data_IF_732536268072
#
_entry.id   IF_732536268072
#
_cell.length_a   1.000
_cell.length_b   1.000
_cell.length_c   1.000
_cell.angle_alpha   90.00
_cell.angle_beta   90.00
_cell.angle_gamma   90.00
#
_symmetry.space_group_name_H-M   'P 1'
#
loop_
_entity.id
_entity.type
_entity.pdbx_description
1 polymer ?
#
# COMPACT_ATOMS: atom_id res chain seq x y z
N UNK A 1 28.88 -14.16 32.84
CA UNK A 1 28.46 -14.83 34.03
C UNK A 1 27.33 -15.04 34.44
N UNK A 2 25.86 -15.23 34.64
CA UNK A 2 24.94 -15.42 35.16
C UNK A 2 24.83 -14.88 36.84
N UNK A 3 24.07 -14.44 37.01
CA UNK A 3 24.30 -13.77 38.61
C UNK A 3 23.68 -15.01 39.38
N UNK A 4 23.43 -15.16 40.46
CA UNK A 4 23.26 -16.52 41.63
C UNK A 4 21.98 -16.23 41.83
N UNK A 5 20.93 -15.25 41.42
CA UNK A 5 19.27 -15.18 41.35
C UNK A 5 18.57 -15.44 40.29
N UNK A 6 19.13 -15.78 39.37
CA UNK A 6 18.21 -16.00 38.06
C UNK A 6 17.71 -14.78 37.30
N UNK A 7 17.88 -13.97 37.60
CA UNK A 7 17.66 -11.82 36.86
C UNK A 7 18.73 -11.58 35.97
N UNK A 8 18.09 -11.42 34.58
CA UNK A 8 18.86 -10.81 33.70
C UNK A 8 19.58 -9.67 34.38
N UNK A 9 21.07 -9.77 34.03
CA UNK A 9 22.34 -8.68 34.28
C UNK A 9 21.71 -7.50 33.66
N UNK A 10 21.68 -7.23 32.53
CA UNK A 10 20.86 -5.82 31.22
C UNK A 10 19.74 -5.28 31.62
N UNK A 11 19.74 -4.23 32.21
CA UNK A 11 18.36 -3.14 32.32
C UNK A 11 17.16 -3.36 31.51
N UNK A 12 17.87 -3.33 30.02
CA UNK A 12 17.00 -4.05 29.03
C UNK A 12 16.10 -5.39 28.97
N UNK A 13 16.93 -6.09 29.62
CA UNK A 13 17.06 -8.10 29.19
C UNK A 13 15.47 -7.57 30.63
N UNK A 14 15.82 -7.08 31.83
CA UNK A 14 14.55 -6.85 32.58
C UNK A 14 13.39 -6.82 32.22
N UNK A 15 13.62 -5.17 31.42
CA UNK A 15 12.49 -4.75 31.00
C UNK A 15 11.81 -5.47 29.69
N UNK A 16 12.41 -6.17 29.18
CA UNK A 16 12.13 -7.19 28.19
C UNK A 16 11.09 -8.32 28.91
N UNK A 17 11.47 -8.65 29.88
CA UNK A 17 11.34 -9.94 30.30
C UNK A 17 10.01 -10.09 31.43
N UNK A 18 10.03 -8.46 32.41
CA UNK A 18 8.90 -7.53 32.89
C UNK A 18 7.56 -7.34 31.73
N UNK A 19 7.86 -6.69 30.47
CA UNK A 19 6.87 -6.77 29.54
C UNK A 19 6.89 -8.13 28.59
N UNK A 20 7.07 -9.20 28.39
CA UNK A 20 6.89 -9.90 28.13
C UNK A 20 5.80 -10.94 28.86
N UNK A 21 5.61 -10.61 30.17
CA UNK A 21 4.31 -11.12 31.22
C UNK A 21 3.07 -10.41 30.88
N UNK A 22 3.15 -9.30 30.38
CA UNK A 22 1.59 -8.62 30.25
C UNK A 22 1.49 -9.05 28.52
N UNK A 23 0.67 -9.77 28.85
CA UNK A 23 -0.12 -10.33 27.17
C UNK A 23 -0.82 -9.17 26.75
N UNK A 24 -1.47 -8.19 27.20
CA UNK A 24 -1.79 -6.29 26.83
C UNK A 24 -1.40 -6.02 26.20
N UNK A 25 0.27 -5.86 26.71
CA UNK A 25 1.40 -5.16 25.81
C UNK A 25 1.84 -5.75 25.14
N UNK A 26 2.46 -6.85 24.93
CA UNK A 26 2.79 -7.53 23.98
C UNK A 26 1.69 -7.57 22.50
N UNK A 27 0.17 -7.69 22.88
CA UNK A 27 -0.88 -7.45 21.53
C UNK A 27 -0.34 -6.39 21.19
N UNK A 28 -0.11 -5.21 22.08
CA UNK A 28 -0.42 -4.12 21.73
C UNK A 28 1.18 -3.82 21.02
N UNK A 29 2.31 -4.27 20.84
CA UNK A 29 3.35 -4.41 20.00
C UNK A 29 2.96 -4.63 18.89
N UNK A 30 2.48 -5.95 18.83
CA UNK A 30 2.05 -6.78 17.58
C UNK A 30 1.31 -5.66 17.03
N UNK A 31 0.62 -5.14 17.26
CA UNK A 31 -0.52 -4.08 16.62
C UNK A 31 0.25 -2.74 16.17
N UNK A 32 1.18 -2.22 17.00
CA UNK A 32 1.65 -1.05 16.34
C UNK A 32 2.76 -1.37 15.41
N UNK A 33 3.64 -2.84 15.72
CA UNK A 33 4.46 -3.71 14.19
C UNK A 33 3.51 -3.43 13.58
N UNK A 34 2.56 -4.30 13.27
CA UNK A 34 1.45 -4.29 12.15
C UNK A 34 1.10 -3.25 11.45
N UNK A 35 0.88 -2.26 12.58
CA UNK A 35 0.56 -1.53 11.34
C UNK A 35 1.43 -0.36 10.87
N UNK A 36 2.91 -0.27 11.43
CA UNK A 36 4.13 0.10 10.86
C UNK A 36 5.02 -0.65 9.70
N UNK A 37 4.47 -1.93 9.71
CA UNK A 37 4.81 -2.84 8.46
C UNK A 37 3.71 -2.40 7.52
N UNK A 38 2.25 -2.31 7.89
CA UNK A 38 1.18 -2.27 6.66
C UNK A 38 2.00 -0.59 6.25
N UNK A 39 2.16 0.40 6.86
CA UNK A 39 2.76 1.75 6.54
C UNK A 39 3.75 1.23 5.77
N UNK A 40 4.66 0.84 5.65
CA UNK A 40 6.13 0.96 4.92
C UNK A 40 5.49 -0.16 3.55
N UNK A 41 4.85 -1.31 3.74
CA UNK A 41 4.39 -1.94 2.51
C UNK A 41 3.38 -0.84 1.60
N UNK A 42 2.74 0.40 2.52
CA UNK A 42 1.99 0.95 1.87
C UNK A 42 2.10 1.29 0.43
N UNK A 43 2.74 1.96 0.03
CA UNK A 43 3.67 2.37 -1.47
C UNK A 43 3.24 1.10 -2.27
N UNK A 44 3.16 -0.37 -1.94
CA UNK A 44 3.35 -1.27 -2.69
C UNK A 44 2.25 -1.38 -2.77
N UNK A 45 0.76 -1.36 -2.22
CA UNK A 45 -0.40 -1.71 -2.09
C UNK A 45 -1.26 -0.64 -2.53
N UNK A 46 -1.02 0.23 -2.10
CA UNK A 46 -1.98 1.79 -2.38
C UNK A 46 -0.78 2.70 -3.58
N UNK A 47 -1.11 2.61 -4.80
CA UNK A 47 0.18 3.07 -5.84
C UNK A 47 -1.04 3.53 -7.27
N UNK A 48 -0.76 5.09 -7.87
CA UNK A 48 -1.54 5.11 -8.95
C UNK A 48 -0.52 4.63 -9.88
N UNK A 49 0.26 3.65 -9.79
CA UNK A 49 1.35 3.23 -11.06
C UNK A 49 1.42 1.65 -10.71
N UNK A 50 1.35 1.09 -11.92
CA UNK A 50 1.62 -0.50 -11.50
C UNK A 50 2.94 -1.21 -10.93
N UNK A 51 2.50 -2.01 -10.37
CA UNK A 51 4.12 -2.49 -9.38
C UNK A 51 4.75 -3.37 -10.73
N UNK A 52 4.12 -3.71 -12.14
CA UNK A 52 5.30 -4.02 -13.54
C UNK A 52 4.34 -4.05 -14.41
N UNK A 53 4.98 -3.32 -15.62
CA UNK A 53 4.57 -3.27 -16.92
C UNK A 53 5.28 -3.87 -17.90
N UNK A 54 4.45 -4.86 -19.18
CA UNK A 54 5.06 -4.85 -20.35
C UNK A 54 4.63 -4.33 -21.44
N UNK A 55 5.91 -2.89 -21.95
CA UNK A 55 5.79 -2.93 -23.16
C UNK A 55 6.32 -2.79 -24.02
N UNK A 56 6.28 -3.54 -25.40
CA UNK A 56 6.98 -3.57 -26.34
C UNK A 56 8.03 -4.57 -26.18
N UNK A 57 7.60 -5.73 -25.63
CA UNK A 57 8.33 -7.12 -24.75
C UNK A 57 9.56 -6.68 -23.76
N UNK A 58 9.36 -5.53 -23.18
CA UNK A 58 10.36 -5.67 -22.07
C UNK A 58 9.44 -5.38 -21.10
N UNK A 59 9.63 -5.44 -19.78
CA UNK A 59 9.22 -5.80 -18.61
C UNK A 59 10.16 -4.15 -17.76
N UNK A 60 8.88 -3.26 -17.33
CA UNK A 60 9.47 -1.99 -16.22
C UNK A 60 8.57 -1.89 -15.31
N UNK A 61 9.29 -1.76 -14.11
CA UNK A 61 8.66 -1.91 -12.85
C UNK A 61 8.50 0.21 -12.52
N UNK A 62 7.43 0.71 -12.56
CA UNK A 62 6.74 2.02 -12.78
C UNK A 62 6.71 2.12 -11.26
N UNK A 63 6.79 1.33 -10.37
CA UNK A 63 6.91 2.15 -8.98
C UNK A 63 8.16 2.23 -8.50
N UNK A 64 9.48 1.93 -9.03
CA UNK A 64 10.49 2.25 -8.66
C UNK A 64 10.63 4.07 -9.09
N UNK A 65 10.34 3.96 -10.63
CA UNK A 65 10.93 4.99 -11.46
C UNK A 65 10.06 6.08 -11.63
N UNK A 66 10.45 7.24 -11.36
CA UNK A 66 9.32 8.42 -11.31
C UNK A 66 9.39 8.63 -13.03
N UNK A 67 8.98 7.70 -14.15
CA UNK A 67 8.80 8.63 -15.21
C UNK A 67 7.27 8.56 -15.67
N UNK A 68 7.39 10.04 -16.49
CA UNK A 68 6.21 10.85 -16.87
C UNK A 68 6.07 10.32 -18.33
N UNK A 69 6.58 9.17 -18.90
CA UNK A 69 6.17 8.59 -20.31
C UNK A 69 5.42 8.23 -20.70
N UNK A 70 4.16 7.80 -19.61
CA UNK A 70 2.91 6.98 -19.63
C UNK A 70 2.10 7.74 -18.77
N UNK A 71 0.84 8.26 -19.19
CA UNK A 71 -0.06 8.66 -18.28
C UNK A 71 -0.89 7.24 -17.55
N UNK A 72 -0.29 6.46 -16.56
CA UNK A 72 -0.73 5.17 -16.08
C UNK A 72 -2.16 5.39 -16.10
N UNK A 73 -2.72 6.62 -15.32
CA UNK A 73 -4.04 7.01 -14.81
C UNK A 73 -5.06 6.39 -15.89
N UNK A 74 -4.96 7.32 -17.43
CA UNK A 74 -5.67 7.13 -18.46
C UNK A 74 -5.46 5.71 -19.06
N UNK A 75 -4.63 4.75 -19.03
CA UNK A 75 -4.73 3.59 -19.51
C UNK A 75 -5.58 2.72 -18.45
N UNK A 76 -5.44 3.12 -17.13
CA UNK A 76 -6.60 2.29 -16.58
C UNK A 76 -7.57 1.88 -16.45
N UNK A 77 -8.21 0.66 -16.84
CA UNK A 77 -9.77 0.98 -16.86
C UNK A 77 -10.31 0.61 -15.28
N UNK A 78 -11.08 1.28 -15.52
CA UNK A 78 -11.88 2.01 -13.65
C UNK A 78 -13.29 1.01 -13.93
N UNK A 79 -13.60 0.47 -14.76
CA UNK A 79 -15.21 -0.50 -14.47
C UNK A 79 -15.08 -1.61 -14.23
N UNK A 80 -14.20 -2.43 -15.04
CA UNK A 80 -13.71 -3.49 -14.54
C UNK A 80 -11.95 -3.82 -13.98
N UNK A 81 -12.30 -2.95 -12.67
CA UNK A 81 -11.03 -3.49 -11.86
C UNK A 81 -10.57 -4.86 -11.87
N UNK A 82 -9.49 -5.17 -11.97
CA UNK A 82 -8.50 -5.97 -11.97
C UNK A 82 -6.90 -5.98 -11.66
N UNK A 83 -6.83 -6.39 -11.24
CA UNK A 83 -4.93 -6.10 -10.74
C UNK A 83 -4.15 -6.62 -12.02
N UNK A 84 -4.47 -7.56 -12.31
CA UNK A 84 -3.90 -7.43 -13.73
C UNK A 84 -4.89 -7.17 -15.18
N UNK A 85 -4.43 -6.38 -16.19
CA UNK A 85 -5.07 -5.47 -16.85
C UNK A 85 -4.07 -5.88 -17.84
N UNK A 86 -4.52 -6.27 -19.42
CA UNK A 86 -4.09 -6.06 -20.92
C UNK A 86 -4.25 -4.67 -21.41
N UNK A 87 -3.64 -3.94 -22.33
CA UNK A 87 -3.77 -3.28 -23.04
C UNK A 87 -3.96 -3.65 -24.17
N UNK A 88 -5.02 -2.99 -25.01
CA UNK A 88 -5.62 -3.04 -26.38
C UNK A 88 -4.57 -2.09 -26.92
N UNK A 89 -3.89 -1.26 -27.31
CA UNK A 89 -3.44 -0.59 -28.47
C UNK A 89 -2.46 0.82 -28.20
N UNK A 90 -1.35 0.95 -28.47
CA UNK A 90 -0.13 0.40 -29.60
C UNK A 90 1.14 0.31 -28.65
N UNK A 91 0.83 -1.66 -28.97
CA UNK A 91 2.44 -2.00 -27.88
C UNK A 91 1.81 -2.95 -26.90
N UNK A 92 1.21 -4.10 -27.46
CA UNK A 92 0.44 -4.79 -26.89
C UNK A 92 1.80 -5.34 -25.53
N UNK A 93 0.58 -4.97 -24.40
CA UNK A 93 1.26 -5.02 -23.03
C UNK A 93 0.69 -5.56 -22.36
N UNK A 94 0.84 -5.66 -20.64
CA UNK A 94 0.43 -6.01 -19.45
C UNK A 94 0.57 -5.26 -18.43
N UNK A 95 0.18 -4.84 -17.74
CA UNK A 95 0.17 -4.56 -16.36
C UNK A 95 -0.50 -5.06 -15.31
N UNK A 96 0.26 -5.21 -14.10
CA UNK A 96 0.04 -5.48 -12.97
C UNK A 96 0.03 -4.45 -11.55
N UNK A 97 -1.26 -4.35 -11.55
CA UNK A 97 -1.54 -2.86 -10.30
C UNK A 97 -2.13 -3.13 -9.02
N UNK A 98 -1.54 -2.43 -8.22
CA UNK A 98 -1.57 -2.74 -6.67
C UNK A 98 -3.35 -2.83 -6.20
N UNK A 99 -3.15 -3.37 -5.18
CA UNK A 99 -4.24 -4.14 -4.86
C UNK A 99 -5.52 -2.43 -4.76
N UNK A 100 -5.08 -1.40 -4.25
CA UNK A 100 -5.57 0.04 -4.09
C UNK A 100 -5.04 0.96 -5.22
N UNK A 101 -5.59 1.21 -6.27
CA UNK A 101 -4.82 1.67 -7.61
C UNK A 101 -5.30 2.92 -7.75
N UNK A 102 -5.41 3.97 -5.87
CA UNK A 102 -5.46 5.37 -6.06
C UNK A 102 -4.07 5.72 -5.07
N UNK A 103 -3.78 7.34 -5.57
CA UNK A 103 -2.76 7.48 -5.04
C UNK A 103 -3.41 8.87 -3.93
N UNK A 104 -2.97 8.71 -2.36
CA UNK A 104 -3.40 9.66 -1.62
C UNK A 104 -3.68 11.21 -2.23
N UNK A 105 -2.68 11.87 -3.28
CA UNK A 105 -2.54 12.95 -4.09
C UNK A 105 -3.33 12.82 -5.45
N UNK A 106 -4.30 11.87 -5.90
CA UNK A 106 -4.80 11.79 -6.83
C UNK A 106 -6.47 12.22 -6.87
N UNK A 107 -6.67 13.35 -7.65
CA UNK A 107 -8.15 13.85 -8.18
C UNK A 107 -8.94 13.75 -9.05
N UNK A 108 -10.24 13.52 -9.04
CA UNK A 108 -10.86 13.21 -9.70
C UNK A 108 -12.30 14.12 -10.30
N UNK A 109 -12.11 15.94 -10.92
CA UNK A 109 -13.13 16.24 -11.66
C UNK A 109 -14.01 16.39 -12.11
N UNK A 110 -14.14 14.94 -12.53
CA UNK A 110 -15.73 14.47 -13.12
C UNK A 110 -16.70 13.39 -11.87
N UNK A 111 -15.80 13.74 -11.24
CA UNK A 111 -16.83 13.03 -9.72
C UNK A 111 -16.15 14.13 -8.70
N UNK A 112 -17.06 15.22 -8.66
CA UNK A 112 -17.03 16.40 -7.50
C UNK A 112 -18.79 16.32 -6.70
N UNK A 113 -18.62 15.80 -5.72
CA UNK A 113 -19.82 16.04 -4.66
C UNK A 113 -20.80 15.26 -5.04
N UNK A 114 -20.49 14.04 -5.31
CA UNK A 114 -20.99 12.44 -5.63
C UNK A 114 -21.74 11.99 -4.17
N UNK A 115 -22.99 11.45 -4.26
CA UNK A 115 -23.24 10.85 -3.26
C UNK A 115 -22.49 9.48 -2.88
N UNK A 116 -22.73 8.93 -1.83
CA UNK A 116 -22.16 7.52 -1.59
C UNK A 116 -22.54 6.49 -2.85
N UNK A 117 -21.50 5.87 -2.88
CA UNK A 117 -21.52 4.57 -4.37
C UNK A 117 -20.71 3.55 -3.91
N UNK A 118 -20.61 2.09 -4.69
CA UNK A 118 -20.37 1.37 -4.53
C UNK A 118 -18.48 1.61 -5.00
N UNK A 119 -18.62 3.00 -5.78
CA UNK A 119 -17.01 3.30 -6.36
C UNK A 119 -16.39 4.05 -4.78
N UNK A 120 -17.33 4.42 -4.26
CA UNK A 120 -16.87 5.68 -3.37
C UNK A 120 -18.04 5.55 -2.07
N UNK A 121 -17.42 4.57 -0.98
CA UNK A 121 -18.77 4.23 -0.30
C UNK A 121 -19.17 5.40 1.07
N UNK A 122 -18.28 6.76 1.23
CA UNK A 122 -19.01 7.75 1.44
C UNK A 122 -19.11 9.06 0.84
N UNK A 123 -19.13 8.79 -0.51
CA UNK A 123 -19.30 9.92 -1.87
C UNK A 123 -18.21 10.73 -1.68
N UNK A 124 -18.13 11.54 -2.21
CA UNK A 124 -16.84 12.47 -2.70
C UNK A 124 -16.93 13.93 -2.30
N UNK A 125 -15.45 14.51 -2.06
CA UNK A 125 -15.47 15.65 -1.96
C UNK A 125 -15.16 16.69 -2.66
N UNK A 126 -15.15 18.58 -2.63
CA UNK A 126 -15.19 18.97 -3.76
C UNK A 126 -13.64 18.70 -4.90
N UNK A 127 -12.98 18.25 -4.65
CA UNK A 127 -12.08 17.39 -5.20
C UNK A 127 -12.26 16.09 -5.73
N UNK A 128 -13.44 15.67 -5.78
CA UNK A 128 -13.90 14.01 -6.23
C UNK A 128 -13.06 13.29 -5.29
N UNK A 129 -12.37 13.31 -3.99
CA UNK A 129 -11.78 12.01 -3.35
C UNK A 129 -12.62 11.40 -2.33
#
# INVERSE_FOLDING_TARGET
MPSRDGYPTSYWSMVWWRFKKHKLAIFSLYLILFLGFVAVVAPLLANNKPLCASLNGRVFFPIFQQDNILDWKKIRKHKDWHPFQRFEHPGSGWALWPLVPYSPTEYNLFEILSPPSSRHWLGTDDRGR
#
